data_IF_291765091059
#
_entry.id   IF_291765091059
#
_cell.length_a   1.000
_cell.length_b   1.000
_cell.length_c   1.000
_cell.angle_alpha   90.00
_cell.angle_beta   90.00
_cell.angle_gamma   90.00
#
_symmetry.space_group_name_H-M   'P 1'
#
loop_
_entity.id
_entity.type
_entity.pdbx_description
1 polymer ?
#
# COMPACT_ATOMS: atom_id res chain seq x y z
N UNK A 1 2.99 -47.81 -3.65
CA UNK A 1 1.92 -48.88 -3.26
C UNK A 1 1.25 -47.16 -2.47
N UNK A 2 -0.35 -47.95 -3.05
CA UNK A 2 -1.55 -48.13 -2.52
C UNK A 2 -1.81 -46.37 -2.20
N UNK A 3 -2.49 -45.40 -2.84
CA UNK A 3 -3.77 -45.17 -3.10
C UNK A 3 -4.99 -45.47 -2.01
N UNK A 4 -5.63 -44.74 -1.36
CA UNK A 4 -7.06 -44.88 -0.88
C UNK A 4 -7.84 -43.34 -0.96
N UNK A 5 -8.22 -43.59 -2.09
CA UNK A 5 -9.42 -42.71 -2.40
C UNK A 5 -10.90 -42.61 -1.25
N UNK A 6 -11.46 -41.87 -0.55
CA UNK A 6 -12.71 -41.88 0.51
C UNK A 6 -13.47 -40.68 -0.71
N UNK A 7 -14.29 -40.36 -1.39
CA UNK A 7 -15.77 -40.20 -1.92
C UNK A 7 -16.67 -40.07 -0.83
N UNK A 8 -17.35 -39.33 -0.27
CA UNK A 8 -18.61 -38.62 0.58
C UNK A 8 -19.46 -37.92 -0.42
N UNK A 9 -20.81 -38.21 -0.86
CA UNK A 9 -21.67 -37.77 -1.28
C UNK A 9 -22.87 -37.66 -0.41
N UNK A 10 -23.43 -36.18 -0.56
CA UNK A 10 -24.74 -35.92 0.84
C UNK A 10 -25.17 -34.92 0.20
N UNK A 11 -26.30 -34.83 -0.78
CA UNK A 11 -27.71 -34.99 -0.38
C UNK A 11 -27.99 -33.35 -0.24
N UNK A 12 -29.11 -32.98 -0.83
CA UNK A 12 -29.91 -32.00 -1.12
C UNK A 12 -31.19 -32.23 -0.25
N UNK A 13 -31.50 -30.86 0.34
CA UNK A 13 -32.89 -30.73 0.75
C UNK A 13 -33.70 -29.36 0.73
N UNK A 14 -34.32 -29.39 -0.77
CA UNK A 14 -35.58 -27.76 -0.86
C UNK A 14 -36.57 -27.70 0.48
N UNK A 15 -36.43 -26.96 0.65
CA UNK A 15 -37.68 -26.30 1.88
C UNK A 15 -38.34 -25.06 0.82
N UNK A 16 -39.15 -25.66 0.06
CA UNK A 16 -40.62 -24.12 -0.52
C UNK A 16 -41.67 -23.99 0.97
N UNK A 17 -41.29 -22.67 1.42
CA UNK A 17 -42.89 -22.68 1.80
C UNK A 17 -43.02 -21.00 1.07
N UNK A 18 -44.35 -21.53 0.61
CA UNK A 18 -45.35 -20.14 -0.04
C UNK A 18 -46.38 -19.88 0.72
N UNK A 19 -46.20 -18.53 1.29
CA UNK A 19 -47.13 -17.94 2.46
C UNK A 19 -47.87 -16.53 2.08
N UNK A 20 -48.99 -16.79 1.22
CA UNK A 20 -49.62 -15.72 0.98
C UNK A 20 -51.16 -14.91 2.17
N UNK A 21 -51.09 -13.97 2.52
CA UNK A 21 -52.29 -13.20 2.92
C UNK A 21 -51.95 -12.08 3.74
N UNK A 22 -52.31 -10.97 3.33
CA UNK A 22 -53.72 -10.70 3.59
C UNK A 22 -53.99 -9.30 4.22
N UNK A 23 -54.20 -8.45 3.46
CA UNK A 23 -55.13 -7.34 4.13
C UNK A 23 -54.92 -5.89 4.94
N UNK A 24 -55.11 -5.06 4.31
CA UNK A 24 -55.46 -3.45 5.09
C UNK A 24 -55.06 -2.97 6.53
N UNK A 25 -54.18 -1.70 6.51
CA UNK A 25 -54.26 -1.00 7.55
C UNK A 25 -53.67 0.17 6.90
N UNK A 26 -54.25 1.43 6.53
CA UNK A 26 -53.66 2.38 6.17
C UNK A 26 -53.37 3.01 7.21
N UNK A 27 -52.15 4.08 7.21
CA UNK A 27 -51.34 4.98 8.01
C UNK A 27 -50.61 5.69 7.17
N UNK A 28 -50.92 6.86 6.87
CA UNK A 28 -50.13 7.71 6.45
C UNK A 28 -48.58 7.87 7.38
N UNK A 29 -47.55 7.88 7.37
CA UNK A 29 -46.85 8.75 7.50
C UNK A 29 -45.85 8.99 6.12
N UNK A 30 -46.04 9.92 5.54
CA UNK A 30 -44.81 10.30 4.80
C UNK A 30 -43.50 10.46 5.44
N UNK A 31 -42.88 9.26 5.60
CA UNK A 31 -41.20 9.82 6.19
C UNK A 31 -40.47 10.11 4.73
N UNK A 32 -40.62 11.43 3.81
CA UNK A 32 -39.64 11.87 2.85
C UNK A 32 -38.26 11.32 3.33
N UNK A 33 -37.82 10.48 3.05
CA UNK A 33 -36.19 9.76 2.56
C UNK A 33 -35.83 10.54 1.47
N UNK A 34 -35.06 11.82 2.00
CA UNK A 34 -34.60 12.52 1.34
C UNK A 34 -32.92 11.30 0.13
N UNK A 35 -33.51 10.72 -0.69
CA UNK A 35 -32.24 9.82 -1.27
C UNK A 35 -31.35 11.18 -1.62
N UNK A 36 -29.86 11.02 -0.85
CA UNK A 36 -29.03 11.99 -0.77
C UNK A 36 -27.96 11.05 -2.36
N UNK A 37 -28.61 11.82 -3.04
CA UNK A 37 -28.00 11.27 -4.56
C UNK A 37 -26.70 11.81 -4.14
N UNK A 38 -25.99 10.66 -3.82
CA UNK A 38 -24.40 10.46 -4.23
C UNK A 38 -23.62 10.91 -5.21
N UNK A 39 -23.06 12.47 -5.69
CA UNK A 39 -22.32 12.47 -6.17
C UNK A 39 -21.70 11.68 -7.44
N UNK A 40 -21.82 11.10 -8.62
CA UNK A 40 -20.72 10.15 -8.99
C UNK A 40 -18.95 10.66 -8.72
N UNK A 41 -18.78 12.20 -9.05
CA UNK A 41 -17.51 12.67 -8.64
C UNK A 41 -17.25 12.63 -7.57
N UNK A 42 -18.00 12.40 -6.05
CA UNK A 42 -17.45 12.55 -4.78
C UNK A 42 -16.99 10.93 -4.43
N UNK A 43 -17.01 10.11 -5.49
CA UNK A 43 -16.61 8.09 -4.87
C UNK A 43 -15.39 8.27 -6.12
N UNK A 44 -15.05 9.21 -6.62
CA UNK A 44 -13.88 9.02 -7.54
C UNK A 44 -12.12 9.49 -6.76
N UNK A 45 -12.80 10.65 -5.61
CA UNK A 45 -11.61 10.99 -4.74
C UNK A 45 -11.62 9.68 -3.49
N UNK A 46 -12.55 8.43 -3.09
CA UNK A 46 -12.43 7.71 -2.52
C UNK A 46 -11.72 6.50 -3.19
N UNK A 47 -11.12 6.06 -3.91
CA UNK A 47 -10.12 5.13 -5.23
C UNK A 47 -9.11 5.71 -5.36
N UNK A 48 -8.85 6.97 -5.21
CA UNK A 48 -7.18 7.35 -5.07
C UNK A 48 -6.32 6.52 -3.75
N UNK A 49 -5.43 5.59 -4.64
CA UNK A 49 -4.65 4.98 -4.20
C UNK A 49 -3.67 6.55 -2.68
N UNK A 50 -3.49 6.32 -1.32
CA UNK A 50 -2.99 7.49 -0.32
C UNK A 50 -1.64 7.34 -1.30
N UNK A 51 -1.68 8.71 -1.52
CA UNK A 51 -0.20 9.48 -1.41
C UNK A 51 1.10 8.81 -1.21
N UNK A 52 1.53 8.99 -2.04
CA UNK A 52 3.20 7.77 -1.44
C UNK A 52 4.49 8.28 -2.54
N UNK A 53 5.31 8.60 -1.61
CA UNK A 53 6.97 8.98 -2.46
C UNK A 53 7.56 7.83 -3.03
N UNK A 54 8.02 7.06 -4.04
CA UNK A 54 8.51 6.46 -4.80
C UNK A 54 10.01 6.79 -5.44
N UNK A 55 11.35 6.24 -4.79
CA UNK A 55 11.96 6.50 -6.23
C UNK A 55 12.73 5.17 -6.60
N UNK A 56 12.46 5.72 -7.24
CA UNK A 56 13.67 4.57 -8.43
C UNK A 56 15.31 4.55 -8.18
N UNK A 57 15.44 3.36 -7.64
CA UNK A 57 17.16 3.64 -7.62
C UNK A 57 18.38 2.96 -8.23
N UNK A 58 18.83 2.74 -8.93
CA UNK A 58 19.86 2.11 -9.97
C UNK A 58 21.41 2.26 -9.19
N UNK A 59 21.94 0.87 -8.91
CA UNK A 59 23.30 0.61 -8.68
C UNK A 59 23.69 0.06 -9.80
N UNK A 60 24.91 0.58 -10.21
CA UNK A 60 25.46 -0.01 -11.29
C UNK A 60 27.08 0.26 -11.63
N UNK A 61 27.98 -0.43 -11.43
CA UNK A 61 29.45 -0.31 -11.43
C UNK A 61 29.67 0.72 -10.36
N UNK A 62 29.16 0.83 -9.32
CA UNK A 62 29.65 1.65 -8.61
C UNK A 62 29.02 3.18 -8.59
N UNK A 63 28.20 3.51 -9.60
CA UNK A 63 27.04 4.50 -9.97
C UNK A 63 26.05 4.53 -9.46
N UNK A 64 25.48 5.73 -8.50
CA UNK A 64 24.18 5.42 -8.16
C UNK A 64 23.48 6.59 -8.74
N UNK A 65 22.09 6.42 -9.14
CA UNK A 65 20.84 7.14 -9.58
C UNK A 65 19.55 6.98 -9.33
N UNK A 66 19.28 8.01 -8.55
CA UNK A 66 19.38 9.30 -8.27
C UNK A 66 20.65 9.28 -7.28
N UNK A 67 21.33 10.56 -7.14
CA UNK A 67 22.40 10.95 -5.99
C UNK A 67 21.91 12.60 -5.57
N UNK A 68 22.01 13.12 -4.58
CA UNK A 68 21.58 14.17 -3.30
C UNK A 68 20.48 14.58 -4.21
N UNK A 69 19.48 13.45 -4.92
CA UNK A 69 17.88 13.74 -4.92
C UNK A 69 17.27 15.06 -3.66
N UNK A 70 16.36 16.04 -3.92
CA UNK A 70 16.34 16.65 -3.09
C UNK A 70 14.18 16.13 -2.80
N UNK A 71 13.77 15.66 -2.31
CA UNK A 71 12.21 14.64 -2.22
C UNK A 71 11.51 15.83 -1.44
N UNK A 72 10.14 15.88 -0.99
CA UNK A 72 9.32 15.80 -0.13
C UNK A 72 8.46 14.69 -0.01
N UNK A 73 8.09 14.59 1.56
CA UNK A 73 6.98 14.26 1.92
C UNK A 73 6.74 14.02 2.48
N UNK A 74 4.81 13.98 3.18
CA UNK A 74 3.96 14.09 4.28
C UNK A 74 4.35 13.09 5.51
N UNK A 75 4.18 13.59 6.87
CA UNK A 75 4.81 12.54 8.06
C UNK A 75 3.32 11.60 7.71
N UNK A 76 4.28 10.53 8.19
CA UNK A 76 3.55 9.35 7.88
C UNK A 76 3.31 8.65 6.41
N UNK A 77 3.36 9.47 5.35
CA UNK A 77 3.29 9.15 3.96
C UNK A 77 4.11 7.76 3.92
N UNK A 78 3.85 7.06 3.34
CA UNK A 78 4.45 6.01 2.71
C UNK A 78 5.62 6.30 1.59
N UNK A 79 7.11 6.04 2.24
CA UNK A 79 8.13 6.26 1.57
C UNK A 79 8.90 4.92 0.77
N UNK A 80 9.10 4.96 -0.51
CA UNK A 80 9.20 3.56 -1.40
C UNK A 80 10.23 3.49 -2.04
N UNK A 81 11.43 2.86 -1.36
CA UNK A 81 12.50 2.78 -2.48
C UNK A 81 12.59 1.68 -3.40
N UNK A 82 12.61 1.66 -4.76
CA UNK A 82 12.99 0.67 -5.64
C UNK A 82 14.22 0.62 -5.70
N UNK A 83 14.98 -0.79 -5.72
CA UNK A 83 16.36 -0.42 -6.06
C UNK A 83 16.56 -1.86 -7.17
N UNK A 84 17.56 -1.61 -8.11
CA UNK A 84 18.06 -2.25 -8.99
C UNK A 84 19.65 -2.20 -8.28
N UNK A 85 20.05 -3.34 -8.30
CA UNK A 85 21.27 -3.53 -7.89
C UNK A 85 22.37 -4.25 -8.16
N UNK A 86 23.44 -3.99 -8.69
CA UNK A 86 24.60 -5.50 -9.17
C UNK A 86 25.77 -5.40 -8.09
N UNK A 87 25.65 -5.02 -7.14
CA UNK A 87 26.44 -5.05 -5.89
C UNK A 87 25.83 -5.13 -4.83
N UNK A 88 26.25 -5.88 -3.55
CA UNK A 88 25.49 -5.70 -2.14
C UNK A 88 25.67 -4.23 -1.85
N UNK A 89 24.99 -3.54 -0.73
CA UNK A 89 25.13 -2.53 0.02
C UNK A 89 24.21 -2.29 1.26
N UNK A 90 24.22 -1.51 1.49
CA UNK A 90 22.77 -0.91 2.90
C UNK A 90 22.58 0.23 2.41
N UNK A 91 20.46 0.27 2.64
CA UNK A 91 20.43 1.35 2.53
C UNK A 91 19.95 2.16 3.92
N UNK A 92 20.69 2.90 4.04
CA UNK A 92 20.57 3.32 5.44
C UNK A 92 19.59 4.93 5.50
N UNK A 93 19.03 5.47 6.49
CA UNK A 93 17.43 6.04 6.55
C UNK A 93 17.92 6.56 8.25
N UNK A 94 18.28 7.90 7.85
CA UNK A 94 18.60 9.07 9.10
C UNK A 94 17.25 9.64 9.37
N UNK A 95 16.70 8.74 10.10
CA UNK A 95 15.17 8.99 10.70
C UNK A 95 15.08 8.98 12.42
N UNK A 96 13.86 8.92 12.86
CA UNK A 96 13.89 8.96 14.17
C UNK A 96 12.53 7.69 14.14
N UNK A 97 12.25 6.56 14.20
CA UNK A 97 13.67 5.78 14.80
C UNK A 97 14.19 5.66 13.07
N UNK A 98 15.92 5.65 12.94
CA UNK A 98 16.63 5.09 11.91
C UNK A 98 15.74 3.61 11.23
N UNK A 99 16.42 3.54 10.07
CA UNK A 99 15.78 2.29 9.11
C UNK A 99 17.61 1.82 8.28
N UNK A 100 17.13 0.87 8.48
CA UNK A 100 18.77 0.12 7.33
C UNK A 100 17.91 -1.21 6.75
N UNK A 101 18.31 -1.24 5.35
CA UNK A 101 18.04 -2.33 4.68
C UNK A 101 19.06 -2.62 3.85
N UNK A 102 19.26 -4.10 4.64
CA UNK A 102 20.25 -4.72 3.64
C UNK A 102 20.16 -4.85 1.90
N UNK A 103 20.56 -4.25 0.91
CA UNK A 103 20.43 -4.09 -0.58
C UNK A 103 22.07 -5.89 -0.88
N UNK A 104 21.07 -6.23 -1.96
CA UNK A 104 21.74 -7.57 -2.36
C UNK A 104 22.07 -6.78 -3.63
N UNK A 105 23.10 -8.03 -4.15
CA UNK A 105 23.07 -7.88 -5.89
C UNK A 105 22.56 -8.53 -6.72
N UNK A 106 20.52 -7.80 -6.83
CA UNK A 106 20.25 -8.05 -8.01
C UNK A 106 18.89 -6.82 -8.09
N UNK A 107 18.10 -7.17 -9.20
CA UNK A 107 17.14 -6.06 -9.75
C UNK A 107 15.84 -6.33 -8.47
N UNK A 108 14.55 -5.11 -8.54
CA UNK A 108 13.68 -5.90 -7.86
C UNK A 108 13.39 -5.59 -6.91
N UNK A 109 14.69 -5.09 -5.91
CA UNK A 109 14.17 -5.35 -4.29
C UNK A 109 13.54 -3.71 -4.19
N UNK A 110 12.50 -4.07 -2.96
CA UNK A 110 11.70 -2.40 -2.57
C UNK A 110 11.41 -2.44 -1.46
N UNK A 111 12.07 -1.39 -0.66
CA UNK A 111 12.15 -1.02 0.83
C UNK A 111 11.03 -0.05 1.26
N UNK A 112 10.13 0.01 2.31
CA UNK A 112 9.23 1.26 2.25
C UNK A 112 9.59 1.09 4.09
N UNK A 113 9.02 2.63 4.41
CA UNK A 113 9.45 2.93 5.56
C UNK A 113 8.48 4.45 5.65
N UNK A 114 8.04 5.00 6.86
CA UNK A 114 7.57 5.74 7.30
C UNK A 114 8.15 6.69 8.46
N UNK A 115 7.70 8.50 8.14
CA UNK A 115 8.72 9.04 8.96
C UNK A 115 7.42 10.07 9.63
N UNK A 116 7.40 9.63 10.78
CA UNK A 116 6.61 10.32 12.09
C UNK A 116 6.95 11.99 12.14
N UNK A 117 7.77 12.28 12.35
CA UNK A 117 8.58 13.56 12.91
C UNK A 117 8.96 14.48 11.72
N UNK A 118 8.53 15.63 11.42
CA UNK A 118 9.04 16.49 10.61
C UNK A 118 10.26 16.62 10.51
N UNK A 119 10.67 17.15 9.68
CA UNK A 119 12.51 17.34 9.57
C UNK A 119 12.74 16.94 7.84
N UNK A 120 14.41 16.87 7.98
CA UNK A 120 15.03 16.32 6.69
C UNK A 120 15.86 15.16 6.88
N UNK A 121 15.35 14.24 6.38
CA UNK A 121 16.10 12.63 6.19
C UNK A 121 16.86 12.34 5.01
N UNK A 122 17.98 12.10 5.40
CA UNK A 122 18.88 11.27 4.74
C UNK A 122 19.10 9.94 4.42
N UNK A 123 19.15 9.68 3.57
CA UNK A 123 18.92 8.00 2.47
C UNK A 123 20.35 7.82 2.37
N UNK A 124 20.98 6.86 2.60
CA UNK A 124 22.17 6.74 1.92
C UNK A 124 22.83 5.39 1.51
N UNK A 125 23.74 4.93 0.84
CA UNK A 125 24.29 3.95 0.97
C UNK A 125 25.51 3.59 1.52
N UNK A 126 25.70 2.53 2.28
CA UNK A 126 26.63 2.68 3.70
C UNK A 126 28.27 2.28 3.03
N UNK A 127 28.02 1.36 1.97
CA UNK A 127 29.53 0.68 1.30
C UNK A 127 30.30 1.97 0.27
N UNK A 128 28.78 2.29 -0.54
CA UNK A 128 28.89 3.50 -1.61
C UNK A 128 29.52 5.00 -1.20
N UNK A 129 29.15 5.24 0.28
CA UNK A 129 29.19 6.08 1.12
C UNK A 129 29.00 7.51 0.10
N UNK A 130 27.71 7.35 -0.83
CA UNK A 130 26.70 8.43 -1.21
C UNK A 130 25.08 8.40 -0.80
N UNK A 131 24.91 9.74 -0.76
CA UNK A 131 23.45 10.34 -0.41
C UNK A 131 22.98 9.87 -1.88
N UNK A 132 21.78 9.09 -1.37
CA UNK A 132 21.02 8.95 -2.77
C UNK A 132 19.41 10.00 -2.90
N UNK A 133 19.28 10.53 -1.30
CA UNK A 133 18.17 11.77 -1.47
C UNK A 133 18.31 12.12 -0.04
N UNK A 134 17.84 13.53 -0.01
CA UNK A 134 17.74 14.17 0.69
C UNK A 134 16.16 14.31 1.12
N UNK A 135 15.28 13.56 2.10
CA UNK A 135 13.56 13.93 1.78
C UNK A 135 13.00 14.87 3.30
N UNK A 136 12.32 15.93 2.69
CA UNK A 136 12.03 16.61 3.48
C UNK A 136 10.63 16.82 4.14
N UNK A 137 10.40 16.30 5.11
CA UNK A 137 9.19 15.73 6.07
C UNK A 137 8.16 16.67 6.44
N UNK A 138 7.27 16.91 6.16
CA UNK A 138 6.25 18.26 6.64
C UNK A 138 4.93 17.51 6.78
#
# INVERSE_FOLDING_TARGET
MKLRSATTLVLATALLVAGCGGEQGQGDRRATQSATTVNPSDMQDQQAPPDRLVVDVKIQGGNVTPTNAQLEASVNEPIIFKVDSDAADELHVHSNPEHSYKIEAKPGQSFQFTVAVPGKVDVELHELKKTVATITVR
#
